data_IF_347973546516
#
_entry.id   IF_347973546516
#
_cell.length_a   1.000
_cell.length_b   1.000
_cell.length_c   1.000
_cell.angle_alpha   90.00
_cell.angle_beta   90.00
_cell.angle_gamma   90.00
#
_symmetry.space_group_name_H-M   'P 1'
#
loop_
_entity.id
_entity.type
_entity.pdbx_description
1 polymer ?
#
# COMPACT_ATOMS: atom_id res chain seq x y z
N UNK A 1 19.19 15.69 -20.73
CA UNK A 1 18.53 16.06 -20.11
C UNK A 1 17.46 15.95 -20.01
N UNK A 2 16.93 15.46 -18.60
CA UNK A 2 16.03 14.51 -18.33
C UNK A 2 14.67 14.77 -18.53
N UNK A 3 13.83 14.41 -18.87
CA UNK A 3 12.39 14.76 -19.28
C UNK A 3 11.65 14.93 -17.16
N UNK A 4 11.18 15.93 -16.99
CA UNK A 4 10.77 15.81 -15.77
C UNK A 4 9.32 15.16 -16.47
N UNK A 5 9.05 14.13 -15.65
CA UNK A 5 8.09 13.14 -15.62
C UNK A 5 6.44 13.95 -14.65
N UNK A 6 5.48 14.59 -15.56
CA UNK A 6 4.51 15.17 -14.89
C UNK A 6 3.36 14.23 -13.87
N UNK A 7 3.42 14.69 -12.41
CA UNK A 7 2.94 13.61 -11.63
C UNK A 7 1.37 13.09 -12.28
N UNK A 8 0.95 13.88 -13.12
CA UNK A 8 -0.41 13.41 -14.12
C UNK A 8 0.13 12.22 -15.03
N UNK A 9 0.93 11.93 -15.02
CA UNK A 9 1.39 10.64 -15.73
C UNK A 9 1.53 9.37 -15.02
N UNK A 10 1.97 9.30 -13.27
CA UNK A 10 1.65 8.41 -12.83
C UNK A 10 0.29 7.18 -13.05
N UNK A 11 0.58 6.06 -12.51
CA UNK A 11 -0.80 5.23 -13.27
C UNK A 11 -1.63 5.65 -11.56
N UNK A 12 -3.02 5.74 -12.31
CA UNK A 12 -4.05 6.06 -11.72
C UNK A 12 -4.07 7.15 -10.48
N UNK A 13 -3.10 8.16 -11.17
CA UNK A 13 -3.13 9.43 -10.21
C UNK A 13 -4.38 10.18 -10.24
N UNK A 14 -4.39 10.70 -9.00
CA UNK A 14 -5.33 12.15 -8.73
C UNK A 14 -5.56 12.92 -7.44
N UNK A 15 -6.12 13.96 -7.60
CA UNK A 15 -6.37 14.29 -6.15
C UNK A 15 -7.79 13.95 -5.72
N UNK A 16 -7.50 13.18 -4.61
CA UNK A 16 -8.85 12.74 -3.76
C UNK A 16 -10.16 13.69 -3.24
N UNK A 17 -9.04 14.91 -2.84
CA UNK A 17 -10.09 15.76 -2.51
C UNK A 17 -11.20 16.55 -3.53
N UNK A 18 -10.70 16.67 -4.76
CA UNK A 18 -11.23 16.77 -5.88
C UNK A 18 -12.41 15.70 -6.27
N UNK A 19 -12.19 14.34 -6.08
CA UNK A 19 -12.74 13.00 -6.74
C UNK A 19 -14.07 12.96 -5.52
N UNK A 20 -13.77 13.40 -4.65
CA UNK A 20 -14.96 13.66 -3.24
C UNK A 20 -16.10 14.77 -3.59
N UNK A 21 -15.38 15.77 -4.00
CA UNK A 21 -16.18 16.73 -4.45
C UNK A 21 -15.87 17.81 -3.46
N UNK A 22 -14.84 18.18 -3.59
CA UNK A 22 -14.21 19.35 -2.88
C UNK A 22 -14.72 20.17 -1.54
N UNK A 23 -14.50 18.72 -0.70
CA UNK A 23 -15.57 18.92 0.65
C UNK A 23 -14.55 19.97 1.82
N UNK A 24 -15.31 20.40 2.64
CA UNK A 24 -14.81 21.40 3.93
C UNK A 24 -13.90 20.38 4.44
N UNK A 25 -14.46 18.64 4.99
CA UNK A 25 -13.54 17.57 5.97
C UNK A 25 -12.20 17.37 4.78
N UNK A 26 -12.79 17.40 3.39
CA UNK A 26 -11.13 17.27 2.37
C UNK A 26 -11.10 18.32 1.29
N UNK A 27 -10.57 19.25 1.42
CA UNK A 27 -10.42 20.12 0.16
C UNK A 27 -9.63 19.72 -0.81
N UNK A 28 -9.86 19.94 -2.10
CA UNK A 28 -8.22 19.83 -3.27
C UNK A 28 -6.87 20.59 -2.73
N UNK A 29 -6.00 19.35 -3.36
CA UNK A 29 -4.67 19.91 -3.26
C UNK A 29 -4.14 19.58 -1.67
N UNK A 30 -4.93 18.13 -1.21
CA UNK A 30 -3.95 18.08 0.15
C UNK A 30 -3.73 16.36 0.36
N UNK A 31 -4.74 15.89 -0.39
CA UNK A 31 -4.52 14.16 -0.45
C UNK A 31 -4.46 13.41 -1.79
N UNK A 32 -3.31 13.35 -2.33
CA UNK A 32 -3.70 12.74 -3.54
C UNK A 32 -2.83 11.24 -3.74
N UNK A 33 -3.74 10.39 -4.73
CA UNK A 33 -3.72 9.10 -4.92
C UNK A 33 -3.06 8.64 -6.59
N UNK A 34 -1.91 7.79 -6.33
CA UNK A 34 -1.47 6.65 -7.48
C UNK A 34 -1.45 5.51 -7.42
N UNK A 35 -1.69 4.77 -8.33
CA UNK A 35 -1.61 3.00 -8.36
C UNK A 35 -0.14 2.67 -8.19
N UNK A 36 0.93 3.34 -8.79
CA UNK A 36 1.98 3.25 -9.13
C UNK A 36 3.04 4.41 -9.61
N UNK A 37 4.13 4.54 -9.13
CA UNK A 37 5.22 6.02 -9.30
C UNK A 37 5.89 5.46 -10.45
N UNK A 38 6.17 4.18 -11.21
CA UNK A 38 7.18 3.65 -11.89
C UNK A 38 7.07 4.27 -12.76
N UNK A 39 6.34 5.39 -13.52
CA UNK A 39 6.03 5.98 -14.35
C UNK A 39 7.75 7.14 -15.04
N UNK A 40 8.31 7.25 -14.53
CA UNK A 40 9.83 8.15 -14.64
C UNK A 40 10.63 7.56 -15.44
N UNK A 41 10.18 7.12 -16.71
CA UNK A 41 11.39 6.29 -17.51
C UNK A 41 12.10 6.54 -18.05
N UNK A 42 13.08 7.96 -17.41
CA UNK A 42 14.33 8.26 -17.46
C UNK A 42 15.30 8.12 -16.59
N UNK A 43 16.30 6.49 -16.27
CA UNK A 43 17.47 6.22 -15.62
C UNK A 43 17.25 5.87 -14.51
N UNK A 44 16.40 4.93 -14.41
CA UNK A 44 16.90 3.74 -13.48
C UNK A 44 16.39 2.13 -14.04
N UNK A 45 17.30 1.19 -14.09
CA UNK A 45 17.32 -0.21 -14.28
C UNK A 45 17.07 -0.77 -12.86
N UNK A 46 15.68 -1.16 -12.36
CA UNK A 46 15.45 -1.96 -11.39
C UNK A 46 14.23 -2.78 -10.64
N UNK A 47 13.83 -3.66 -10.76
CA UNK A 47 12.79 -4.50 -10.17
C UNK A 47 11.88 -3.63 -8.87
N UNK A 48 10.95 -3.63 -8.17
CA UNK A 48 10.56 -4.15 -6.86
C UNK A 48 8.90 -3.84 -7.36
N UNK A 49 8.18 -5.34 -6.84
CA UNK A 49 7.58 -5.63 -5.40
C UNK A 49 7.66 -6.94 -4.87
N UNK A 50 8.34 -7.04 -4.07
CA UNK A 50 7.77 -6.86 -2.56
C UNK A 50 8.58 -6.21 -1.32
N UNK A 51 7.91 -4.94 -0.78
CA UNK A 51 7.84 -4.73 0.71
C UNK A 51 9.45 -4.22 0.63
N UNK A 52 9.77 -3.36 1.87
CA UNK A 52 11.21 -3.06 1.54
C UNK A 52 12.16 -4.69 1.86
N UNK A 53 11.66 -5.83 1.87
CA UNK A 53 12.43 -6.87 2.13
C UNK A 53 13.08 -7.06 1.01
N UNK A 54 14.83 -7.27 0.75
CA UNK A 54 16.10 -8.47 0.17
C UNK A 54 17.11 -7.92 0.76
N UNK A 55 17.33 -6.56 1.38
CA UNK A 55 18.50 -6.35 2.43
C UNK A 55 18.48 -6.77 3.39
N UNK A 56 19.57 -8.35 3.48
CA UNK A 56 20.29 -8.82 4.32
C UNK A 56 21.42 -7.69 4.92
N UNK A 57 21.59 -7.36 6.02
CA UNK A 57 22.72 -6.90 7.10
C UNK A 57 23.18 -7.76 7.87
N UNK A 58 24.39 -7.96 8.16
CA UNK A 58 24.82 -8.79 9.06
C UNK A 58 24.29 -8.36 10.29
N UNK A 59 24.18 -9.26 11.35
CA UNK A 59 23.38 -8.88 12.68
C UNK A 59 24.77 -7.82 13.10
N UNK A 60 24.47 -7.49 14.29
CA UNK A 60 25.23 -6.18 15.17
C UNK A 60 25.75 -7.70 16.00
N UNK A 61 25.21 -8.18 16.78
CA UNK A 61 25.54 -9.16 17.90
C UNK A 61 26.31 -10.50 17.09
N UNK A 62 26.37 -10.65 15.96
CA UNK A 62 27.09 -12.38 14.71
C UNK A 62 26.81 -11.31 13.64
N UNK A 63 28.47 -10.86 13.23
CA UNK A 63 28.17 -10.68 11.71
C UNK A 63 28.78 -11.91 10.75
N UNK A 64 28.39 -12.94 11.10
CA UNK A 64 28.61 -14.13 10.45
C UNK A 64 27.04 -14.33 9.85
N UNK A 65 25.96 -13.95 10.94
CA UNK A 65 24.73 -14.25 10.87
C UNK A 65 24.10 -13.25 9.99
N UNK A 66 23.04 -12.67 8.70
CA UNK A 66 22.07 -12.06 7.77
C UNK A 66 21.23 -11.89 9.23
N UNK A 67 20.46 -10.37 8.97
CA UNK A 67 19.15 -10.28 9.26
C UNK A 67 18.52 -9.36 7.90
N UNK A 68 16.90 -9.41 7.78
CA UNK A 68 16.30 -8.36 7.61
C UNK A 68 16.91 -7.15 7.76
N UNK A 69 17.31 -5.92 6.52
CA UNK A 69 17.33 -4.88 7.33
C UNK A 69 16.14 -4.19 7.92
N UNK A 70 14.82 -4.28 7.14
CA UNK A 70 13.47 -3.94 8.06
C UNK A 70 12.49 -5.00 8.60
N UNK A 71 12.86 -5.88 9.47
CA UNK A 71 11.79 -6.66 9.65
C UNK A 71 10.38 -6.42 9.95
N UNK A 72 10.19 -5.82 10.39
CA UNK A 72 8.82 -4.81 10.29
C UNK A 72 7.80 -4.83 8.78
N UNK A 73 8.93 -4.92 8.03
CA UNK A 73 8.59 -4.10 7.00
C UNK A 73 8.23 -2.53 6.57
N UNK A 74 8.72 -1.72 7.71
CA UNK A 74 8.65 0.02 7.52
C UNK A 74 9.82 0.51 7.47
N UNK A 75 9.76 1.05 6.28
CA UNK A 75 11.13 2.27 6.31
C UNK A 75 11.17 3.81 5.94
N UNK A 76 11.45 5.03 7.09
CA UNK A 76 11.10 5.92 6.77
C UNK A 76 12.49 6.43 6.47
N UNK A 77 12.34 7.67 5.34
CA UNK A 77 13.66 7.99 5.22
C UNK A 77 13.31 9.78 4.67
N UNK A 78 14.50 10.51 4.18
CA UNK A 78 13.89 11.96 3.85
C UNK A 78 15.31 11.95 2.53
N UNK A 79 14.19 12.36 1.33
CA UNK A 79 15.12 12.93 -0.15
C UNK A 79 14.80 14.27 -0.47
N UNK A 80 15.65 14.88 -0.22
CA UNK A 80 15.40 16.21 0.17
C UNK A 80 14.28 17.09 0.65
N UNK A 81 13.45 17.68 0.29
CA UNK A 81 12.65 18.26 1.37
C UNK A 81 11.28 16.78 1.08
N UNK A 82 11.36 15.60 0.88
CA UNK A 82 10.24 15.23 1.51
C UNK A 82 10.32 13.41 2.21
N UNK A 83 9.26 13.66 2.87
CA UNK A 83 9.71 12.33 3.88
C UNK A 83 9.01 11.26 3.15
N UNK A 84 9.46 10.26 3.18
CA UNK A 84 8.84 8.88 2.50
C UNK A 84 8.92 7.68 3.27
N UNK A 85 7.71 7.46 3.18
CA UNK A 85 7.50 6.49 4.03
C UNK A 85 6.95 4.85 3.66
N UNK A 86 8.01 4.31 2.98
CA UNK A 86 7.68 2.72 2.67
C UNK A 86 7.22 1.36 3.97
N UNK A 87 5.81 1.49 3.44
CA UNK A 87 4.91 0.64 4.65
C UNK A 87 4.35 -0.64 3.78
N UNK A 88 4.67 -2.00 4.29
CA UNK A 88 4.19 -3.13 3.57
C UNK A 88 3.00 -3.55 4.36
N UNK A 89 1.92 -3.21 3.76
CA UNK A 89 0.28 -3.78 4.18
C UNK A 89 0.39 -5.43 4.27
N UNK A 90 1.42 -5.99 4.20
CA UNK A 90 1.59 -7.52 4.27
C UNK A 90 2.54 -7.89 5.49
N UNK A 91 2.33 -7.33 6.59
CA UNK A 91 2.92 -7.79 7.92
C UNK A 91 3.85 -8.83 7.93
N UNK A 92 4.79 -9.31 9.08
CA UNK A 92 5.22 -10.37 9.11
C UNK A 92 4.04 -11.05 9.96
N UNK A 93 2.99 -10.62 10.85
CA UNK A 93 2.21 -11.68 10.91
C UNK A 93 1.10 -11.42 10.31
N UNK A 94 0.53 -10.84 9.49
CA UNK A 94 -0.19 -10.96 7.83
C UNK A 94 0.15 -12.43 7.09
N UNK A 95 1.51 -12.24 6.86
CA UNK A 95 2.63 -13.41 6.47
C UNK A 95 1.98 -14.72 7.31
N UNK A 96 2.43 -14.49 8.38
CA UNK A 96 2.40 -15.95 9.46
C UNK A 96 0.70 -16.12 9.25
N UNK A 97 -0.26 -15.42 9.02
CA UNK A 97 -1.38 -16.04 9.35
C UNK A 97 -2.32 -16.24 8.18
N UNK A 98 -1.54 -16.01 6.99
CA UNK A 98 -1.66 -16.51 5.73
C UNK A 98 -1.14 -18.12 5.15
N UNK A 99 0.20 -18.14 5.79
CA UNK A 99 0.59 -19.40 5.86
C UNK A 99 0.04 -20.17 6.58
N UNK A 100 -0.45 -19.89 7.98
CA UNK A 100 -1.47 -20.87 8.23
C UNK A 100 -3.02 -21.00 8.16
N UNK A 101 -3.22 -19.96 7.05
CA UNK A 101 -4.48 -20.68 6.30
C UNK A 101 -4.46 -22.07 5.46
N UNK A 102 -2.92 -21.71 4.77
CA UNK A 102 -3.00 -22.43 3.74
C UNK A 102 -2.69 -24.56 4.03
N UNK A 103 -3.64 -24.95 3.04
CA UNK A 103 -4.42 -26.45 3.82
C UNK A 103 -2.93 -27.27 3.13
N UNK A 104 -2.90 -28.35 4.19
CA UNK A 104 -1.56 -29.22 4.30
C UNK A 104 -1.16 -29.70 3.05
N UNK A 105 -2.26 -29.89 2.17
CA UNK A 105 -2.11 -30.47 0.61
C UNK A 105 -1.24 -29.23 -0.17
N UNK A 106 -1.30 -28.31 0.08
CA UNK A 106 -0.59 -26.68 -0.58
C UNK A 106 0.69 -27.54 0.10
N UNK A 107 1.09 -27.16 1.36
CA UNK A 107 2.13 -26.98 1.94
C UNK A 107 2.78 -28.08 1.26
N UNK A 108 2.54 -29.83 1.77
CA UNK A 108 3.17 -30.82 1.10
C UNK A 108 3.57 -31.08 -0.15
N UNK A 109 2.70 -30.26 -1.01
CA UNK A 109 3.14 -30.25 -2.63
C UNK A 109 3.78 -29.17 -2.97
N UNK A 110 3.81 -28.14 -2.28
CA UNK A 110 5.03 -27.37 -2.35
C UNK A 110 6.29 -27.32 -2.08
N UNK A 111 6.37 -28.16 -0.73
CA UNK A 111 7.71 -28.56 -0.86
C UNK A 111 8.19 -29.70 -1.46
N UNK A 112 7.55 -30.81 -2.04
CA UNK A 112 8.07 -31.79 -2.75
C UNK A 112 8.10 -30.82 -4.51
N UNK A 113 7.52 -30.07 -4.73
CA UNK A 113 8.01 -29.25 -5.99
C UNK A 113 9.53 -28.52 -5.82
N UNK A 114 9.64 -27.54 -4.36
CA UNK A 114 10.79 -27.19 -4.01
C UNK A 114 12.12 -27.87 -4.03
N UNK A 115 11.64 -29.26 -3.13
CA UNK A 115 12.70 -30.26 -3.20
C UNK A 115 13.35 -30.60 -4.92
N UNK A 116 12.47 -30.94 -5.93
CA UNK A 116 12.62 -31.07 -7.01
C UNK A 116 13.37 -29.87 -8.29
N UNK A 117 13.60 -28.57 -7.13
CA UNK A 117 13.94 -27.14 -8.07
C UNK A 117 13.02 -26.91 -8.96
N UNK A 118 11.62 -27.16 -8.68
CA UNK A 118 10.50 -26.50 -9.32
C UNK A 118 9.96 -25.11 -8.84
N UNK A 119 10.88 -24.17 -8.71
CA UNK A 119 10.05 -22.58 -8.40
C UNK A 119 9.34 -22.10 -8.72
N UNK A 120 9.01 -21.68 -9.91
CA UNK A 120 8.02 -21.35 -10.38
C UNK A 120 7.07 -22.21 -10.74
N UNK A 121 6.94 -23.57 -9.93
CA UNK A 121 5.72 -24.72 -9.89
C UNK A 121 4.96 -24.18 -8.53
N UNK A 122 6.29 -23.88 -7.88
CA UNK A 122 6.02 -23.46 -6.88
C UNK A 122 5.25 -22.41 -6.28
N UNK A 123 6.03 -21.32 -7.08
CA UNK A 123 5.12 -19.67 -7.16
C UNK A 123 3.93 -20.27 -7.66
N UNK A 124 3.83 -20.77 -8.66
CA UNK A 124 2.32 -20.74 -9.39
C UNK A 124 1.34 -21.48 -7.94
N UNK A 125 1.94 -22.54 -7.85
CA UNK A 125 0.88 -23.40 -6.73
C UNK A 125 0.44 -22.47 -5.33
N UNK A 126 1.42 -21.67 -4.65
CA UNK A 126 1.21 -20.85 -3.90
C UNK A 126 0.03 -19.39 -4.22
N UNK A 127 0.48 -18.69 -5.29
CA UNK A 127 -0.25 -17.78 -6.01
C UNK A 127 -1.76 -18.21 -6.30
N UNK A 128 -1.87 -19.68 -6.66
CA UNK A 128 -3.15 -20.05 -6.97
C UNK A 128 -4.21 -20.33 -5.63
N UNK A 129 -3.44 -21.04 -4.82
CA UNK A 129 -3.97 -21.19 -3.40
C UNK A 129 -4.60 -19.72 -3.06
N UNK A 130 -3.58 -18.34 -2.85
CA UNK A 130 -3.68 -17.72 -2.37
C UNK A 130 -5.03 -16.95 -3.20
N UNK A 131 -5.03 -17.08 -4.58
CA UNK A 131 -6.43 -16.36 -5.14
C UNK A 131 -7.76 -17.13 -5.05
N UNK A 132 -7.50 -18.50 -4.99
CA UNK A 132 -8.25 -19.85 -4.54
C UNK A 132 -9.22 -19.16 -3.47
N UNK A 133 -8.52 -18.77 -2.12
CA UNK A 133 -8.51 -18.96 -0.81
C UNK A 133 -9.14 -17.48 -0.28
N UNK A 134 -9.01 -16.64 -0.63
CA UNK A 134 -9.02 -15.08 -0.41
C UNK A 134 -10.40 -14.82 -1.18
N UNK A 135 -11.31 -14.69 -0.67
CA UNK A 135 -12.48 -13.64 -0.32
C UNK A 135 -11.88 -12.00 -0.18
N UNK A 136 -11.85 -11.36 -1.53
CA UNK A 136 -11.49 -9.89 -0.72
C UNK A 136 -11.80 -9.03 0.43
N UNK A 137 -12.92 -9.68 0.82
CA UNK A 137 -13.26 -8.77 2.04
C UNK A 137 -12.93 -9.56 2.88
N UNK A 138 -12.14 -10.95 2.89
CA UNK A 138 -11.58 -11.35 3.97
C UNK A 138 -10.18 -11.45 4.34
N UNK A 139 -9.71 -10.56 2.60
CA UNK A 139 -8.14 -10.15 3.01
C UNK A 139 -8.18 -8.69 3.76
N UNK A 140 -9.04 -7.87 3.90
CA UNK A 140 -8.99 -6.66 4.13
C UNK A 140 -9.50 -7.09 5.34
N UNK A 141 -10.32 -7.84 6.41
CA UNK A 141 -10.16 -8.33 7.39
C UNK A 141 -8.94 -8.91 7.71
N UNK A 142 -8.14 -9.51 7.04
CA UNK A 142 -6.98 -10.11 7.76
C UNK A 142 -5.76 -8.98 7.91
N UNK A 143 -5.95 -7.74 6.63
CA UNK A 143 -5.28 -6.63 6.80
C UNK A 143 -5.15 -5.99 8.13
N UNK A 144 -6.39 -5.24 8.53
CA UNK A 144 -6.94 -4.71 9.36
C UNK A 144 -6.67 -5.38 10.83
N UNK A 145 -6.83 -6.68 11.25
CA UNK A 145 -6.26 -7.91 12.18
C UNK A 145 -4.70 -7.87 12.13
N UNK A 146 -4.06 -8.09 11.67
CA UNK A 146 -2.90 -8.28 11.16
C UNK A 146 -1.52 -7.68 10.94
N UNK A 147 -2.08 -5.97 10.55
CA UNK A 147 -0.93 -4.92 10.39
C UNK A 147 -1.57 -4.15 10.63
N UNK A 148 -1.61 -4.10 12.04
CA UNK A 148 -1.93 -2.53 12.97
C UNK A 148 -1.07 -2.11 13.35
N UNK A 149 0.43 -2.38 13.36
CA UNK A 149 1.19 -1.83 13.34
C UNK A 149 1.91 -0.98 12.25
N UNK A 150 1.52 -1.45 10.98
CA UNK A 150 1.76 -0.65 9.79
C UNK A 150 0.73 0.45 9.59
N UNK A 151 -0.83 0.22 10.28
CA UNK A 151 -1.85 1.07 9.75
C UNK A 151 -1.44 2.05 10.93
N UNK A 152 -0.82 1.90 12.01
CA UNK A 152 -0.50 3.09 12.94
C UNK A 152 0.09 3.58 12.30
N UNK A 153 1.39 3.37 11.69
CA UNK A 153 2.72 4.53 11.01
C UNK A 153 2.04 4.82 10.40
N UNK A 154 0.85 4.69 9.26
CA UNK A 154 0.93 5.37 8.26
C UNK A 154 0.16 6.78 8.95
N UNK A 155 -0.83 6.58 10.17
CA UNK A 155 -1.39 7.54 10.63
C UNK A 155 -0.50 8.51 11.62
N UNK A 156 0.49 7.58 11.66
CA UNK A 156 1.69 8.85 12.62
C UNK A 156 2.55 9.69 11.59
N UNK A 157 2.14 9.29 10.51
CA UNK A 157 3.08 10.10 9.45
C UNK A 157 2.08 11.35 9.20
N UNK A 158 1.19 10.55 9.21
CA UNK A 158 -0.23 12.17 8.98
C UNK A 158 -0.46 12.91 9.74
N UNK A 159 -0.12 12.97 11.15
CA UNK A 159 0.12 13.63 12.28
C UNK A 159 1.05 14.93 12.56
N UNK A 160 2.40 14.49 11.27
CA UNK A 160 3.21 15.37 11.31
C UNK A 160 3.03 16.57 10.57
N UNK A 161 3.76 18.11 11.45
CA UNK A 161 3.55 19.30 11.04
C UNK A 161 3.80 19.57 10.02
N UNK A 162 3.26 20.18 9.33
CA UNK A 162 3.75 20.55 7.55
C UNK A 162 3.85 19.68 6.28
N UNK A 163 3.32 18.53 6.75
CA UNK A 163 2.84 17.27 6.56
C UNK A 163 1.44 17.41 4.98
N UNK A 164 1.90 18.69 4.01
CA UNK A 164 0.65 19.03 3.18
C UNK A 164 1.27 19.29 1.85
N UNK A 165 1.35 18.75 0.50
CA UNK A 165 0.46 17.62 0.08
C UNK A 165 0.65 15.96 0.47
N UNK A 166 0.14 15.56 0.76
CA UNK A 166 0.20 14.06 0.58
C UNK A 166 -0.04 12.80 -0.46
N UNK A 167 1.19 12.63 -1.08
CA UNK A 167 0.48 11.29 -1.73
C UNK A 167 0.36 9.35 -1.27
N UNK A 168 -0.52 8.83 -1.63
CA UNK A 168 -0.54 7.46 -0.67
C UNK A 168 -0.53 6.97 -2.37
N UNK A 169 0.15 5.91 -2.36
CA UNK A 169 0.53 5.08 -3.38
C UNK A 169 0.42 3.65 -3.43
N UNK A 170 0.34 2.63 -4.19
CA UNK A 170 0.10 1.54 -4.00
C UNK A 170 -1.14 0.31 -4.33
N UNK A 171 -1.01 -0.92 -4.12
CA UNK A 171 -2.56 -1.64 -4.36
C UNK A 171 -3.12 -1.57 -3.23
N UNK A 172 -2.76 -1.12 -1.92
CA UNK A 172 -3.58 -1.26 -0.96
C UNK A 172 -4.23 -0.05 -0.36
N UNK A 173 -4.02 1.45 -1.55
CA UNK A 173 -4.20 2.23 -1.05
C UNK A 173 -5.75 2.32 -0.93
N UNK A 174 -6.73 2.60 -1.70
CA UNK A 174 -8.09 2.03 -1.47
C UNK A 174 -8.69 1.23 -0.23
N UNK A 175 -8.24 0.77 0.57
CA UNK A 175 -7.89 0.44 2.14
C UNK A 175 -7.84 1.98 2.97
N UNK A 176 -6.61 1.69 3.11
CA UNK A 176 -6.19 3.26 3.51
C UNK A 176 -7.20 4.59 3.35
N UNK A 177 -7.38 4.41 2.45
CA UNK A 177 -8.40 5.96 2.00
C UNK A 177 -9.62 5.62 2.42
N UNK A 178 -10.33 4.51 2.47
CA UNK A 178 -11.75 4.32 2.95
C UNK A 178 -11.08 4.51 4.61
N UNK A 179 -10.21 3.87 5.48
CA UNK A 179 -10.04 4.59 6.78
C UNK A 179 -9.77 6.10 7.11
N UNK A 180 -8.90 6.99 5.85
CA UNK A 180 -8.90 8.22 6.08
C UNK A 180 -10.35 9.13 5.57
N UNK A 181 -10.90 8.53 4.74
CA UNK A 181 -11.90 9.46 4.50
C UNK A 181 -13.06 8.99 5.32
N UNK A 182 -13.02 7.94 5.95
CA UNK A 182 -14.43 7.92 7.00
C UNK A 182 -13.69 8.33 8.15
N UNK A 183 -12.55 8.32 9.08
CA UNK A 183 -12.42 9.06 9.76
C UNK A 183 -12.58 10.66 9.86
N UNK A 184 -12.72 11.65 8.57
CA UNK A 184 -12.65 12.65 7.87
C UNK A 184 -14.24 13.12 7.75
N UNK A 185 -15.13 11.97 8.10
CA UNK A 185 -16.56 12.24 7.94
C UNK A 185 -16.71 12.22 6.36
N UNK A 186 -16.22 12.10 5.26
CA UNK A 186 -16.61 12.45 3.95
C UNK A 186 -17.65 11.57 4.01
N UNK A 187 -18.53 11.57 3.14
CA UNK A 187 -19.87 10.75 3.19
C UNK A 187 -19.45 9.26 2.02
N UNK A 188 -20.02 8.23 2.22
CA UNK A 188 -19.75 7.10 1.66
C UNK A 188 -20.36 7.05 0.29
N UNK A 189 -21.08 7.23 -0.31
CA UNK A 189 -21.49 7.92 -1.74
C UNK A 189 -20.48 8.65 -2.06
N UNK A 190 -19.51 9.55 -1.59
CA UNK A 190 -18.65 9.96 -2.03
C UNK A 190 -17.52 9.42 -2.31
N UNK A 191 -16.91 8.53 -0.77
CA UNK A 191 -16.00 7.71 -1.05
C UNK A 191 -15.82 6.53 -2.29
N UNK A 192 -17.01 6.03 -2.01
CA UNK A 192 -17.22 5.07 -3.73
C UNK A 192 -16.89 5.49 -4.64
N UNK A 193 -17.26 6.84 -4.76
CA UNK A 193 -16.84 7.40 -6.22
C UNK A 193 -16.15 7.23 -6.50
N UNK A 194 -15.21 7.85 -5.33
CA UNK A 194 -13.52 8.18 -5.87
C UNK A 194 -12.86 6.86 -6.11
N UNK A 195 -13.40 5.52 -5.41
CA UNK A 195 -13.10 4.14 -5.69
C UNK A 195 -13.41 3.97 -6.95
N UNK A 196 -14.26 4.06 -7.32
CA UNK A 196 -14.55 3.90 -8.98
C UNK A 196 -13.83 4.60 -9.58
N UNK A 197 -13.69 5.94 -9.65
CA UNK A 197 -12.60 6.54 -10.76
C UNK A 197 -11.71 5.35 -10.93
N UNK A 198 -11.10 3.99 -10.29
CA UNK A 198 -9.46 3.61 -10.74
C UNK A 198 -10.33 2.10 -11.34
N UNK A 199 -11.35 2.45 -11.87
CA UNK A 199 -12.15 1.50 -12.93
C UNK A 199 -11.88 1.75 -14.76
N UNK A 200 -11.59 3.73 -14.73
CA UNK A 200 -11.12 4.42 -15.40
C UNK A 200 -9.19 4.07 -16.33
N UNK A 201 -8.75 3.32 -15.02
CA UNK A 201 -7.41 3.13 -15.63
C UNK A 201 -7.39 1.22 -15.54
N UNK A 202 -8.50 0.58 -15.42
CA UNK A 202 -8.48 -0.65 -15.72
C UNK A 202 -7.56 -1.73 -16.43
N UNK A 203 -7.61 -1.20 -17.66
CA UNK A 203 -6.78 -2.50 -18.94
C UNK A 203 -5.09 -1.18 -18.38
N UNK A 204 -4.67 0.00 -17.99
CA UNK A 204 -3.33 0.25 -17.90
C UNK A 204 -3.18 -0.92 -16.32
N UNK A 205 -3.59 -0.75 -15.49
CA UNK A 205 -3.80 -1.57 -14.34
C UNK A 205 -3.26 -3.16 -14.60
N UNK A 206 -4.13 -3.62 -15.46
CA UNK A 206 -4.02 -4.52 -15.61
C UNK A 206 -3.18 -5.29 -16.54
N UNK A 207 -2.65 -4.63 -17.47
CA UNK A 207 -1.18 -4.79 -18.08
C UNK A 207 0.19 -4.53 -16.94
N UNK A 208 -0.48 -3.33 -16.47
CA UNK A 208 0.71 -3.22 -15.40
C UNK A 208 1.00 -4.56 -14.62
N UNK A 209 0.31 -4.67 -13.53
CA UNK A 209 -0.43 -6.17 -12.80
C UNK A 209 0.36 -7.91 -13.96
N UNK A 210 0.27 -7.72 -15.10
CA UNK A 210 0.72 -8.76 -15.97
C UNK A 210 2.33 -8.53 -16.47
N UNK A 211 2.48 -7.59 -16.44
CA UNK A 211 3.96 -7.51 -17.06
C UNK A 211 4.73 -7.98 -15.58
N UNK A 212 3.95 -7.33 -14.37
CA UNK A 212 4.97 -8.09 -13.12
C UNK A 212 4.50 -9.44 -12.97
N UNK A 213 3.60 -10.03 -13.06
CA UNK A 213 3.25 -11.54 -12.90
C UNK A 213 4.10 -12.15 -13.80
N UNK A 214 4.59 -11.77 -14.72
CA UNK A 214 5.36 -12.44 -16.22
C UNK A 214 7.00 -12.69 -15.57
N UNK A 215 7.24 -11.58 -14.83
CA UNK A 215 8.67 -11.23 -14.06
C UNK A 215 8.46 -12.64 -13.17
N UNK A 216 8.11 -12.59 -12.42
CA UNK A 216 7.90 -13.57 -11.36
C UNK A 216 7.47 -14.90 -12.00
N UNK A 217 7.18 -15.60 -13.13
CA UNK A 217 6.41 -16.67 -13.63
C UNK A 217 5.57 -16.62 -13.17
N UNK A 218 4.42 -15.93 -13.05
CA UNK A 218 3.12 -16.04 -12.46
C UNK A 218 1.95 -16.01 -13.74
N UNK A 219 0.77 -17.05 -14.40
CA UNK A 219 -0.03 -16.75 -15.32
C UNK A 219 -0.21 -15.08 -15.19
N UNK A 220 -0.58 -14.82 -16.64
CA UNK A 220 -1.55 -13.22 -16.91
C UNK A 220 -2.76 -13.55 -16.21
N UNK A 221 -3.35 -12.44 -15.21
CA UNK A 221 -4.93 -12.05 -14.95
C UNK A 221 -5.44 -11.80 -16.09
N UNK A 222 -6.44 -12.21 -16.23
CA UNK A 222 -7.82 -11.93 -17.66
C UNK A 222 -8.27 -10.88 -17.20
N UNK A 223 -8.45 -10.15 -16.16
CA UNK A 223 -9.51 -8.89 -15.59
C UNK A 223 -8.78 -8.56 -14.45
N UNK A 224 -9.33 -7.26 -14.15
CA UNK A 224 -8.82 -6.52 -12.95
C UNK A 224 -10.04 -6.57 -12.57
N UNK A 225 -10.42 -7.26 -11.40
CA UNK A 225 -11.66 -7.04 -10.77
C UNK A 225 -11.39 -5.76 -9.16
N UNK A 226 -12.37 -4.83 -9.61
CA UNK A 226 -12.45 -4.14 -8.72
C UNK A 226 -14.26 -4.38 -8.23
N UNK A 227 -14.14 -4.79 -7.14
CA UNK A 227 -15.57 -5.15 -6.38
C UNK A 227 -16.37 -3.66 -6.43
N UNK A 228 -17.50 -3.23 -6.98
CA UNK A 228 -18.52 -2.18 -7.02
C UNK A 228 -18.92 -1.43 -5.30
N UNK A 229 -18.52 -3.30 -4.33
CA UNK A 229 -18.96 -3.10 -3.10
C UNK A 229 -18.32 -2.98 -2.44
N UNK A 230 -16.85 -2.47 -2.58
CA UNK A 230 -15.58 -2.64 -1.79
C UNK A 230 -15.42 -1.65 -0.29
N UNK A 231 -16.08 -0.43 -0.74
CA UNK A 231 -16.53 0.96 0.03
C UNK A 231 -17.32 0.61 1.03
N UNK A 232 -18.72 -0.05 0.73
CA UNK A 232 -19.92 -0.82 1.60
C UNK A 232 -19.42 -1.50 2.56
N UNK A 233 -19.02 -2.36 1.85
CA UNK A 233 -18.73 -3.57 2.54
C UNK A 233 -17.79 -3.39 3.49
N UNK A 234 -16.65 -2.85 3.36
CA UNK A 234 -15.34 -2.29 4.10
C UNK A 234 -15.66 -1.33 5.39
N UNK A 235 -16.58 -0.74 4.76
CA UNK A 235 -17.22 0.38 6.41
C UNK A 235 -18.22 -0.41 7.15
N UNK A 236 -19.05 -1.50 6.63
CA UNK A 236 -20.07 -2.16 7.22
C UNK A 236 -19.20 -3.12 8.19
N UNK A 237 -17.88 -3.87 7.63
CA UNK A 237 -17.33 -4.51 8.25
C UNK A 237 -16.76 -3.78 9.25
N UNK A 238 -16.00 -2.41 9.22
CA UNK A 238 -15.63 -1.87 10.13
C UNK A 238 -16.39 -1.39 11.45
N UNK A 239 -17.43 -1.03 10.89
CA UNK A 239 -18.70 -0.17 11.80
C UNK A 239 -19.08 -1.80 12.75
N UNK A 240 -19.18 -3.00 12.50
CA UNK A 240 -19.61 -4.04 12.83
C UNK A 240 -18.58 -4.69 14.02
N UNK A 241 -17.29 -5.10 13.08
CA UNK A 241 -16.37 -5.40 13.64
C UNK A 241 -15.65 -4.78 15.24
N UNK A 242 -15.49 -3.16 15.00
CA UNK A 242 -14.44 -2.01 15.62
C UNK A 242 -15.88 -0.79 16.02
N UNK A 243 -16.88 -0.93 15.67
CA UNK A 243 -17.74 0.02 16.05
C UNK A 243 -17.48 1.16 15.40
N UNK A 244 -16.81 1.67 14.27
CA UNK A 244 -16.01 2.38 13.98
C UNK A 244 -15.04 2.63 13.66
N UNK A 245 -14.36 3.71 12.27
CA UNK A 245 -13.24 3.82 11.83
C UNK A 245 -12.40 4.88 12.95
N UNK A 246 -12.75 5.25 13.55
CA UNK A 246 -11.86 6.41 14.70
C UNK A 246 -11.73 5.34 16.05
N UNK A 247 -12.72 4.17 16.62
CA UNK A 247 -12.17 3.48 17.42
C UNK A 247 -11.51 1.85 16.53
N UNK A 248 -11.56 1.59 15.68
CA UNK A 248 -10.29 0.81 14.97
C UNK A 248 -9.30 1.72 15.22
N UNK A 249 -8.87 3.26 14.65
CA UNK A 249 -7.62 3.17 14.87
C UNK A 249 -7.21 4.02 16.52
N UNK A 250 -8.07 4.56 17.55
CA UNK A 250 -7.97 4.07 18.84
C UNK A 250 -7.29 2.64 19.29
N UNK A 251 -7.90 1.66 19.13
CA UNK A 251 -7.65 0.38 19.11
C UNK A 251 -6.13 0.04 18.41
N UNK A 252 -5.73 0.46 17.55
CA UNK A 252 -4.38 0.29 17.29
C UNK A 252 -2.83 1.13 18.03
N UNK A 253 -3.67 1.78 18.58
CA UNK A 253 -2.91 2.72 19.40
C UNK A 253 -2.62 4.40 18.86
N UNK A 254 -4.20 4.81 18.16
CA UNK A 254 -3.58 6.27 17.69
C UNK A 254 -4.39 7.26 18.79
N UNK A 255 -3.84 7.97 19.61
CA UNK A 255 -4.69 8.76 20.71
C UNK A 255 -5.66 9.53 20.04
N UNK A 256 -6.62 10.24 20.73
CA UNK A 256 -7.52 11.07 20.10
C UNK A 256 -6.94 12.10 19.63
N UNK A 257 -6.03 13.19 20.21
CA UNK A 257 -5.09 13.97 19.93
C UNK A 257 -4.72 13.68 18.42
N UNK A 258 -3.84 12.69 18.12
CA UNK A 258 -3.53 12.31 17.26
C UNK A 258 -4.63 12.37 15.98
N UNK A 259 -6.03 11.36 16.02
CA UNK A 259 -7.14 11.54 14.90
C UNK A 259 -7.28 13.09 14.66
N UNK A 260 -7.34 14.04 15.67
CA UNK A 260 -8.08 15.48 15.53
C UNK A 260 -6.76 15.88 14.36
N UNK A 261 -5.53 15.66 14.53
CA UNK A 261 -4.48 16.42 13.99
C UNK A 261 -4.38 15.75 12.76
N UNK A 262 -4.68 14.52 13.03
CA UNK A 262 -5.24 13.90 11.20
C UNK A 262 -6.07 14.96 10.14
N UNK A 263 -7.02 15.17 11.05
CA UNK A 263 -8.39 15.76 10.55
C UNK A 263 -7.68 17.32 10.30
N UNK A 264 -6.99 18.02 11.05
CA UNK A 264 -6.73 19.54 11.02
C UNK A 264 -5.77 19.85 9.95
N UNK A 265 -4.97 18.40 9.70
CA UNK A 265 -4.20 17.87 8.54
C UNK A 265 -4.54 18.36 7.37
N UNK A 266 -5.87 17.84 7.09
CA UNK A 266 -6.83 17.27 5.36
C UNK A 266 -7.07 18.42 5.36
N UNK A 267 -8.02 19.42 6.52
CA UNK A 267 -9.14 20.18 6.36
C UNK A 267 -8.76 21.51 5.91
N UNK A 268 -8.03 22.21 6.54
CA UNK A 268 -6.75 23.32 6.46
C UNK A 268 -7.19 23.60 5.27
N UNK A 269 -6.98 25.57 5.30
CA UNK A 269 -7.14 25.78 3.71
C UNK A 269 -5.66 25.95 3.18
N UNK A 270 -5.91 25.73 1.96
CA UNK A 270 -4.25 25.35 0.81
C UNK A 270 -3.23 26.48 1.60
N UNK A 271 -2.15 25.70 2.05
CA UNK A 271 -0.97 26.66 1.62
C UNK A 271 -0.10 26.90 0.51
N UNK A 272 -0.25 27.75 0.18
CA UNK A 272 0.49 28.27 -1.78
C UNK A 272 1.61 27.83 -2.08
N UNK A 273 2.30 26.51 -1.32
CA UNK A 273 3.45 25.99 -1.72
C UNK A 273 2.96 24.09 -2.06
N UNK A 274 2.77 23.88 -3.38
CA UNK A 274 2.50 22.86 -3.48
C UNK A 274 4.18 21.93 -3.09
N UNK A 275 4.37 20.79 -2.38
CA UNK A 275 4.80 20.22 -2.02
C UNK A 275 5.24 18.30 -2.24
N UNK A 276 5.70 18.58 -2.97
CA UNK A 276 5.18 16.90 -3.83
C UNK A 276 5.49 16.01 -3.44
N UNK A 277 4.60 14.66 -2.40
CA UNK A 277 5.15 13.50 -1.92
C UNK A 277 5.52 12.69 -3.03
N UNK A 278 6.54 12.31 -3.30
CA UNK A 278 7.03 11.23 -4.44
C UNK A 278 7.48 10.27 -3.26
N UNK A 279 7.52 8.62 -3.93
CA UNK A 279 8.10 7.59 -4.04
C UNK A 279 8.74 6.72 -4.76
N UNK A 280 9.89 5.86 -4.56
CA UNK A 280 10.91 5.58 -5.44
C UNK A 280 12.64 6.28 -5.52
N UNK A 281 13.12 5.23 -6.29
CA UNK A 281 14.84 4.73 -6.11
C UNK A 281 15.81 5.62 -6.26
N UNK A 282 17.11 6.14 -5.69
CA UNK A 282 18.05 6.08 -6.26
C UNK A 282 19.10 5.18 -5.49
N UNK A 283 19.88 4.33 -5.98
CA UNK A 283 20.96 3.52 -5.46
C UNK A 283 22.23 4.49 -4.94
N UNK A 284 23.33 4.29 -4.57
CA UNK A 284 24.71 4.90 -4.18
C UNK A 284 25.28 3.12 -4.65
N UNK A 285 25.73 3.10 -5.66
CA UNK A 285 26.75 2.50 -6.25
C UNK A 285 28.00 2.87 -5.19
N UNK A 286 28.63 1.46 -4.50
CA UNK A 286 30.10 1.33 -4.07
C UNK A 286 30.26 -0.26 -4.21
N UNK A 287 31.09 -0.19 -5.82
CA UNK A 287 32.06 -1.19 -5.92
C UNK A 287 33.21 -0.66 -4.64
N UNK A 288 33.21 -1.93 -4.21
CA UNK A 288 34.47 -2.20 -3.99
C UNK A 288 34.68 -3.58 -3.65
N UNK A 289 36.12 -4.75 -4.40
CA UNK A 289 36.43 -6.13 -4.04
C UNK A 289 35.46 -6.89 -3.82
#
# INVERSE_FOLDING_TARGET
MGEMTSLSSLLNFRDVGLATGNTAALPAGRLYRAYDIGGCKSACHHFNVPAPDHTFVPRKDDTSQYQKQYPDKIRTFQVLDLNIHEISLRSPAYIANSWKNFSWKVKARGFGLALAGQTNNVRNLLDSALQREVDWLKNVADILAFSKPQIKVIFEALVQKGVRPVLIYGPNSALILCLLLGLLGVAEDKISREYQLTEQNSEALLEYDNARRKDFGLAAMTSFDLPQSFVPDVLDYINTEYHGVDVYLSSIGLSHHQLESVNKNLQGTGSTTEKLVDVEEQCVASSFA
#
